data_IF_223575807632
#
_entry.id   IF_223575807632
#
_cell.length_a   1.000
_cell.length_b   1.000
_cell.length_c   1.000
_cell.angle_alpha   90.00
_cell.angle_beta   90.00
_cell.angle_gamma   90.00
#
_symmetry.space_group_name_H-M   'P 1'
#
loop_
_entity.id
_entity.type
_entity.pdbx_description
1 polymer ?
#
# COMPACT_ATOMS: atom_id res chain seq x y z
N UNK A 1 -8.69 18.83 -1.68
CA UNK A 1 -8.58 17.74 -2.66
C UNK A 1 -7.46 17.43 -2.99
N UNK A 2 -6.75 16.74 -3.16
CA UNK A 2 -7.08 15.56 -3.99
C UNK A 2 -7.41 14.21 -3.32
N UNK A 3 -8.56 13.31 -3.36
CA UNK A 3 -8.90 12.39 -2.85
C UNK A 3 -8.05 11.10 -3.76
N UNK A 4 -7.24 10.61 -3.17
CA UNK A 4 -6.30 9.61 -3.33
C UNK A 4 -7.00 8.13 -3.62
N UNK A 5 -7.33 7.58 -2.15
CA UNK A 5 -8.18 6.32 -1.91
C UNK A 5 -9.73 6.57 -1.47
N UNK A 6 -10.33 5.56 -2.47
CA UNK A 6 -12.06 5.31 -2.04
C UNK A 6 -11.94 4.18 -3.72
N UNK A 7 -13.48 4.18 -3.63
CA UNK A 7 -14.26 4.97 -3.38
C UNK A 7 -14.89 5.27 -2.00
N UNK A 8 -15.75 6.17 -1.52
CA UNK A 8 -16.59 6.42 -0.59
C UNK A 8 -17.83 6.86 -0.78
N UNK A 9 -19.17 6.11 -0.16
CA UNK A 9 -20.32 7.23 -0.10
C UNK A 9 -20.89 7.56 1.59
N UNK A 10 -20.66 8.79 1.35
CA UNK A 10 -20.52 9.92 2.30
C UNK A 10 -22.31 10.80 2.48
N UNK A 11 -23.17 10.36 2.97
CA UNK A 11 -24.51 11.17 3.04
C UNK A 11 -25.09 11.79 1.54
N UNK A 12 -25.28 10.82 0.79
CA UNK A 12 -25.89 10.67 -0.16
C UNK A 12 -24.51 11.78 -1.44
N UNK A 13 -23.32 11.43 -0.89
CA UNK A 13 -22.23 12.05 -2.17
C UNK A 13 -21.62 10.92 -2.37
N UNK A 14 -20.86 10.58 -3.60
CA UNK A 14 -20.47 10.03 -3.79
C UNK A 14 -18.94 10.47 -4.04
N UNK A 15 -18.04 10.68 -3.28
CA UNK A 15 -16.51 10.62 -3.57
C UNK A 15 -15.78 9.29 -4.39
N UNK A 16 -15.92 9.37 -5.63
CA UNK A 16 -15.03 8.92 -6.45
C UNK A 16 -13.21 9.51 -6.97
N UNK A 17 -13.03 8.84 -5.93
CA UNK A 17 -11.36 9.08 -5.81
C UNK A 17 -10.56 8.33 -7.21
N UNK A 18 -9.43 9.17 -6.93
CA UNK A 18 -8.31 8.19 -7.97
C UNK A 18 -8.50 7.35 -8.27
N UNK A 19 -7.86 6.56 -6.91
CA UNK A 19 -8.18 4.78 -7.11
C UNK A 19 -9.06 3.81 -6.70
N UNK A 20 -9.46 2.93 -7.29
CA UNK A 20 -10.48 2.02 -7.22
C UNK A 20 -9.96 1.00 -6.13
N UNK A 21 -9.67 1.83 -5.16
CA UNK A 21 -9.08 1.24 -3.87
C UNK A 21 -9.68 -0.18 -3.27
N UNK A 22 -10.97 -0.18 -3.62
CA UNK A 22 -11.95 -1.45 -3.23
C UNK A 22 -11.41 -2.75 -4.45
N UNK A 23 -10.92 -2.37 -5.81
CA UNK A 23 -9.85 -3.58 -6.40
C UNK A 23 -9.33 -4.15 -5.63
N UNK A 24 -8.31 -3.02 -5.41
CA UNK A 24 -7.26 -3.55 -4.93
C UNK A 24 -7.75 -4.76 -3.63
N UNK A 25 -8.38 -4.17 -2.42
CA UNK A 25 -9.75 -4.86 -1.46
C UNK A 25 -9.77 -6.37 -1.66
N UNK A 26 -10.47 -6.23 -2.87
CA UNK A 26 -11.11 -7.60 -2.90
C UNK A 26 -9.77 -9.13 -3.78
N UNK A 27 -8.86 -8.28 -4.93
CA UNK A 27 -7.51 -9.33 -4.81
C UNK A 27 -6.95 -9.54 -3.54
N UNK A 28 -6.99 -8.83 -2.67
CA UNK A 28 -5.90 -9.24 -1.41
C UNK A 28 -7.00 -9.91 -0.22
N UNK A 29 -8.05 -9.22 0.38
CA UNK A 29 -8.52 -10.06 1.48
C UNK A 29 -8.74 -11.14 1.36
N UNK A 30 -9.08 -11.73 0.38
CA UNK A 30 -9.35 -13.62 0.51
C UNK A 30 -7.91 -14.66 0.69
N UNK A 31 -6.72 -13.45 0.70
CA UNK A 31 -5.57 -14.74 0.83
C UNK A 31 -4.80 -14.08 2.17
N UNK A 32 -5.53 -13.02 2.43
CA UNK A 32 -4.72 -12.62 4.46
C UNK A 32 -5.20 -13.92 5.35
N UNK A 33 -4.73 -13.44 6.39
CA UNK A 33 -5.57 -14.55 7.38
C UNK A 33 -6.24 -13.75 7.95
N UNK A 34 -7.97 -14.47 8.70
CA UNK A 34 -9.29 -13.21 8.99
C UNK A 34 -8.94 -11.95 10.26
N UNK A 35 -8.92 -10.79 9.93
CA UNK A 35 -8.55 -9.72 10.58
C UNK A 35 -9.76 -10.02 11.80
N UNK A 36 -10.20 -10.91 11.85
CA UNK A 36 -11.12 -10.53 13.25
C UNK A 36 -10.73 -10.63 14.61
N UNK A 37 -10.57 -9.64 15.42
CA UNK A 37 -10.40 -9.84 16.90
C UNK A 37 -8.26 -9.39 16.71
N UNK A 38 -7.75 -8.89 15.19
CA UNK A 38 -6.54 -8.64 15.34
C UNK A 38 -6.32 -7.24 15.34
N UNK A 39 -5.36 -7.16 15.95
CA UNK A 39 -4.58 -5.38 15.90
C UNK A 39 -3.69 -5.42 14.76
N UNK A 40 -4.34 -4.37 14.13
CA UNK A 40 -3.77 -4.14 13.14
C UNK A 40 -2.93 -2.96 12.62
N UNK A 41 -1.77 -2.97 11.60
CA UNK A 41 -0.91 -1.38 11.40
C UNK A 41 -1.09 -1.67 9.75
N UNK A 42 -1.35 -0.37 9.43
CA UNK A 42 -1.43 -0.02 7.79
C UNK A 42 -0.17 1.31 7.92
N UNK A 43 1.07 1.19 7.12
CA UNK A 43 1.69 1.86 7.08
C UNK A 43 1.94 2.44 5.91
N UNK A 44 1.67 3.88 5.26
CA UNK A 44 0.95 4.41 4.65
C UNK A 44 0.29 4.36 4.07
N UNK A 45 -1.33 4.63 5.39
CA UNK A 45 -2.60 4.55 5.54
C UNK A 45 -3.02 5.61 4.27
N UNK A 46 -2.46 6.49 3.68
CA UNK A 46 -2.96 7.78 3.15
C UNK A 46 -4.37 7.96 3.88
N UNK A 47 -5.50 8.34 3.20
CA UNK A 47 -7.07 9.17 4.14
C UNK A 47 -7.52 7.91 4.60
N UNK A 48 -7.27 7.07 5.25
CA UNK A 48 -7.54 5.65 6.30
C UNK A 48 -8.54 4.96 5.35
N UNK A 49 -8.48 5.23 4.22
CA UNK A 49 -9.73 3.75 3.21
C UNK A 49 -9.62 2.61 3.99
N UNK A 50 -8.21 1.88 4.07
CA UNK A 50 -8.25 0.47 4.13
C UNK A 50 -8.59 0.36 5.51
N UNK A 51 -8.10 1.44 6.54
CA UNK A 51 -8.39 1.20 8.14
C UNK A 51 -9.65 0.78 8.73
N UNK A 52 -11.06 1.67 7.16
CA UNK A 52 -12.40 1.55 7.59
C UNK A 52 -12.72 -0.11 7.05
N UNK A 53 -11.62 -0.99 5.80
CA UNK A 53 -12.17 -1.65 5.18
C UNK A 53 -11.06 -3.30 6.73
N UNK A 54 -10.54 -2.89 7.03
CA UNK A 54 -10.04 -3.59 8.13
C UNK A 54 -11.11 -3.97 9.18
N UNK A 55 -11.49 -2.47 9.92
CA UNK A 55 -12.70 -2.38 10.91
C UNK A 55 -13.88 -3.32 10.70
N UNK A 56 -14.45 -3.25 9.09
CA UNK A 56 -15.04 -3.99 8.58
C UNK A 56 -15.18 -5.38 8.56
N UNK A 57 -13.87 -6.13 8.49
CA UNK A 57 -13.49 -7.71 8.38
C UNK A 57 -13.10 -8.11 9.58
N UNK A 58 -13.71 -7.26 10.93
CA UNK A 58 -13.62 -7.24 12.39
C UNK A 58 -12.59 -7.14 13.68
N UNK A 59 -11.36 -6.38 12.60
CA UNK A 59 -10.46 -6.28 13.03
C UNK A 59 -10.64 -5.23 14.71
N UNK A 60 -9.92 -5.58 15.84
CA UNK A 60 -9.97 -5.02 17.38
C UNK A 60 -9.59 -3.47 17.29
N UNK A 61 -8.71 -3.29 16.60
CA UNK A 61 -8.41 -1.60 15.79
C UNK A 61 -7.81 -1.82 14.88
N UNK A 62 -7.62 -0.97 13.85
CA UNK A 62 -6.90 -0.50 12.82
C UNK A 62 -6.05 1.14 13.58
N UNK A 63 -4.44 1.10 13.50
CA UNK A 63 -3.92 2.23 13.33
C UNK A 63 -3.64 2.29 12.09
N UNK A 64 -3.44 3.33 11.81
CA UNK A 64 -2.93 3.86 10.26
C UNK A 64 -1.45 4.93 10.67
N UNK A 65 -0.67 5.03 9.97
CA UNK A 65 0.66 5.79 9.81
C UNK A 65 0.92 6.23 8.60
N UNK A 66 0.95 7.81 8.20
CA UNK A 66 0.91 8.69 7.16
C UNK A 66 1.56 9.94 7.60
N UNK A 67 2.81 10.36 6.98
CA UNK A 67 3.16 11.41 7.58
C UNK A 67 1.99 12.61 6.68
N UNK A 68 0.83 12.72 5.84
CA UNK A 68 0.70 13.54 4.62
C UNK A 68 -0.38 14.45 5.47
N UNK A 69 -0.10 15.83 6.16
CA UNK A 69 -1.43 16.17 7.05
C UNK A 69 -3.00 16.23 5.67
N UNK A 70 -2.85 16.77 4.36
CA UNK A 70 -4.18 16.50 3.81
C UNK A 70 -4.62 15.25 4.17
N UNK A 71 -3.98 14.06 4.01
CA UNK A 71 -4.67 13.24 4.44
C UNK A 71 -5.14 12.40 6.15
N UNK A 72 -4.62 13.21 6.97
CA UNK A 72 -5.03 12.77 8.08
C UNK A 72 -6.18 14.13 8.57
N UNK A 73 -6.62 14.98 8.00
CA UNK A 73 -7.88 15.93 8.05
C UNK A 73 -9.11 15.09 7.17
N UNK A 74 -8.57 14.44 5.93
CA UNK A 74 -9.56 13.84 5.98
C UNK A 74 -10.35 12.46 5.84
N UNK A 75 -8.91 11.86 6.64
CA UNK A 75 -9.07 11.10 7.69
C UNK A 75 -10.43 11.61 9.00
N UNK A 76 -10.04 12.68 9.44
CA UNK A 76 -10.49 12.72 10.34
C UNK A 76 -12.01 13.51 10.40
N UNK A 77 -12.05 13.93 8.94
CA UNK A 77 -13.65 14.15 8.47
C UNK A 77 -14.42 12.76 8.09
N UNK A 78 -13.56 12.04 7.80
CA UNK A 78 -14.36 10.63 7.30
C UNK A 78 -15.05 9.93 8.74
N UNK A 79 -14.09 10.23 9.65
CA UNK A 79 -13.82 9.60 11.14
C UNK A 79 -15.39 9.96 12.16
N UNK A 80 -15.59 11.50 11.82
CA UNK A 80 -17.01 12.34 11.85
C UNK A 80 -18.19 11.74 11.91
N UNK A 81 -18.02 11.09 10.11
CA UNK A 81 -19.51 10.95 9.73
C UNK A 81 -19.32 9.05 9.71
N UNK A 82 -18.42 8.15 10.04
CA UNK A 82 -18.53 6.89 10.32
C UNK A 82 -17.76 6.73 11.88
N UNK A 83 -18.54 7.01 13.02
CA UNK A 83 -17.75 7.13 14.24
C UNK A 83 -17.14 5.90 14.17
N UNK A 84 -15.86 5.59 14.19
CA UNK A 84 -15.19 4.41 14.30
C UNK A 84 -14.38 4.65 15.44
N UNK A 85 -14.53 4.02 16.61
CA UNK A 85 -13.87 4.21 17.43
C UNK A 85 -12.46 3.18 17.75
N UNK A 86 -12.48 2.22 17.29
CA UNK A 86 -11.39 1.69 16.63
C UNK A 86 -10.43 2.07 15.79
N UNK A 87 -10.46 3.08 15.20
CA UNK A 87 -9.31 3.72 13.99
C UNK A 87 -8.93 4.66 14.48
N UNK A 88 -7.52 4.12 14.82
CA UNK A 88 -6.36 5.81 14.92
C UNK A 88 -5.60 6.11 14.22
N UNK A 89 -4.82 7.23 14.01
CA UNK A 89 -4.49 7.46 13.12
C UNK A 89 -3.10 8.60 13.49
N UNK A 90 -1.60 8.35 12.90
CA UNK A 90 -0.71 9.19 13.27
C UNK A 90 -0.25 9.62 12.16
N UNK A 91 0.07 10.75 12.57
CA UNK A 91 0.25 11.87 11.23
C UNK A 91 2.33 11.69 11.26
N UNK A 92 2.82 10.50 11.22
CA UNK A 92 4.21 10.16 11.63
C UNK A 92 4.95 9.67 9.96
N UNK A 93 6.22 9.47 9.96
CA UNK A 93 7.09 8.71 9.18
C UNK A 93 7.05 7.11 10.02
N UNK A 94 7.05 6.19 9.28
CA UNK A 94 6.85 4.58 10.07
C UNK A 94 8.57 4.85 10.85
N UNK A 95 9.28 5.24 10.28
CA UNK A 95 10.98 5.62 10.84
C UNK A 95 10.94 6.23 12.30
N UNK A 96 9.78 7.30 12.49
CA UNK A 96 9.54 8.02 13.91
C UNK A 96 8.67 7.19 14.82
N UNK A 97 8.62 5.49 14.66
CA UNK A 97 7.74 4.78 15.54
C UNK A 97 8.79 3.64 16.05
N UNK A 98 8.37 3.35 17.29
CA UNK A 98 9.21 2.14 18.09
C UNK A 98 9.28 0.94 16.97
N UNK A 99 10.24 0.25 17.60
CA UNK A 99 9.52 -1.41 17.44
C UNK A 99 8.34 -2.08 18.35
N UNK A 100 7.27 -2.56 17.64
CA UNK A 100 6.33 -2.80 18.71
C UNK A 100 5.99 -4.20 18.84
N UNK A 101 6.32 -4.91 18.58
CA UNK A 101 6.70 -6.45 18.22
C UNK A 101 5.21 -6.63 18.68
N UNK A 102 4.17 -6.18 18.16
CA UNK A 102 2.88 -6.97 18.82
C UNK A 102 1.65 -6.57 17.98
N UNK A 103 1.49 -6.06 16.64
CA UNK A 103 0.95 -6.16 15.64
C UNK A 103 0.50 -7.61 14.88
N UNK A 104 -0.86 -8.21 14.80
CA UNK A 104 -1.17 -9.17 14.37
C UNK A 104 -1.23 -9.40 12.96
N UNK A 105 -1.55 -8.45 12.22
CA UNK A 105 -1.44 -7.97 10.83
C UNK A 105 -0.65 -6.62 10.58
N UNK A 106 0.57 -6.29 10.02
CA UNK A 106 1.16 -5.17 9.46
C UNK A 106 0.40 -5.07 8.13
N UNK A 107 0.10 -4.32 7.50
CA UNK A 107 -0.04 -3.54 5.53
C UNK A 107 0.96 -2.60 5.49
N UNK A 108 1.62 -2.85 4.36
CA UNK A 108 2.16 -1.39 3.53
C UNK A 108 2.15 -1.61 1.91
N UNK A 109 1.06 -0.32 1.76
CA UNK A 109 0.60 -0.82 0.29
C UNK A 109 0.80 0.17 -0.20
N UNK A 110 1.65 0.42 -1.32
CA UNK A 110 2.22 1.23 -2.17
C UNK A 110 3.38 2.34 -1.39
N UNK A 111 3.91 1.56 -0.58
CA UNK A 111 5.41 2.54 0.25
C UNK A 111 6.40 2.09 0.02
N UNK A 112 6.86 0.83 -0.45
CA UNK A 112 8.09 0.05 -0.50
C UNK A 112 9.35 1.14 -1.91
N UNK A 113 8.46 1.55 -2.67
CA UNK A 113 9.27 2.06 -3.77
C UNK A 113 9.74 3.53 -3.70
N UNK A 114 8.97 3.70 -2.90
CA UNK A 114 9.19 5.19 -1.97
C UNK A 114 10.42 5.14 -0.99
N UNK A 115 11.06 4.40 -0.36
CA UNK A 115 11.48 3.96 0.54
C UNK A 115 13.09 4.26 -0.05
N UNK A 116 14.21 4.75 0.57
CA UNK A 116 15.59 4.96 -0.47
C UNK A 116 15.98 3.62 -0.13
N UNK A 117 16.17 2.67 0.79
CA UNK A 117 16.22 1.37 1.22
C UNK A 117 15.44 0.54 1.42
N UNK A 118 14.47 -0.43 0.39
CA UNK A 118 13.94 -1.26 0.71
C UNK A 118 13.54 -2.13 1.96
N UNK A 119 15.30 -2.97 1.98
CA UNK A 119 15.50 -3.83 3.11
C UNK A 119 15.28 -2.93 4.44
N UNK A 120 16.00 -1.61 4.78
CA UNK A 120 15.37 -1.26 6.24
C UNK A 120 13.83 -1.11 6.44
N UNK A 121 12.82 -0.32 5.24
CA UNK A 121 11.58 -0.61 5.28
C UNK A 121 10.85 -2.40 5.61
N UNK A 122 11.86 -3.41 4.70
CA UNK A 122 11.35 -4.67 5.52
C UNK A 122 11.52 -4.65 6.46
N UNK A 123 12.84 -4.17 7.17
CA UNK A 123 13.12 -4.54 8.74
C UNK A 123 12.11 -3.72 9.76
N UNK A 124 11.61 -2.59 9.55
CA UNK A 124 10.78 -1.88 10.07
C UNK A 124 9.69 -3.26 10.28
N UNK A 125 9.01 -2.60 9.43
CA UNK A 125 8.06 -3.86 9.74
C UNK A 125 7.54 -4.74 9.84
N UNK A 126 8.84 -5.73 10.02
CA UNK A 126 9.18 -6.91 10.68
C UNK A 126 9.13 -7.06 12.42
N UNK A 127 9.53 -5.77 12.71
CA UNK A 127 9.77 -4.95 13.89
C UNK A 127 8.33 -4.71 14.25
N UNK A 128 7.40 -4.67 13.94
CA UNK A 128 6.36 -4.13 14.22
C UNK A 128 5.21 -5.51 14.26
N UNK A 129 5.40 -6.47 13.87
CA UNK A 129 4.85 -7.80 14.27
C UNK A 129 5.33 -8.31 15.42
N UNK A 130 4.02 -8.72 15.79
CA UNK A 130 4.58 -10.02 17.08
C UNK A 130 4.88 -11.38 16.44
N UNK A 131 5.53 -12.33 17.21
CA UNK A 131 5.57 -13.36 16.89
C UNK A 131 4.41 -14.35 16.39
N UNK A 132 4.80 -15.13 14.75
CA UNK A 132 3.04 -15.24 14.43
C UNK A 132 2.53 -14.59 13.96
N UNK A 133 2.83 -12.90 13.71
CA UNK A 133 1.93 -12.59 12.87
C UNK A 133 2.30 -11.87 11.14
N UNK A 134 1.41 -11.43 10.83
CA UNK A 134 1.40 -11.75 9.19
C UNK A 134 1.60 -10.12 8.76
N UNK A 135 2.62 -9.96 7.48
CA UNK A 135 2.81 -8.90 7.07
C UNK A 135 2.09 -9.62 5.21
N UNK A 136 1.46 -8.15 4.76
CA UNK A 136 0.79 -8.04 3.99
C UNK A 136 1.78 -6.90 3.04
N UNK A 137 2.38 -7.24 2.28
CA UNK A 137 2.97 -5.98 1.47
C UNK A 137 2.11 -6.15 -0.23
N UNK A 138 2.08 -4.64 -0.64
CA UNK A 138 1.67 -4.26 -1.88
C UNK A 138 2.76 -3.55 -2.81
N UNK A 139 3.27 -3.58 -3.48
CA UNK A 139 4.59 -2.66 -4.27
C UNK A 139 4.34 -2.60 -5.46
N UNK A 140 5.29 -1.90 -6.03
CA UNK A 140 5.82 -1.61 -7.53
C UNK A 140 6.40 -2.83 -8.07
N UNK A 141 6.61 -3.57 -8.79
CA UNK A 141 7.71 -5.18 -9.12
C UNK A 141 7.84 -4.44 -11.12
N UNK A 142 8.52 -5.04 -11.62
CA UNK A 142 9.19 -5.17 -12.92
C UNK A 142 9.28 -7.10 -12.67
N UNK A 143 8.98 -7.51 -13.87
CA UNK A 143 9.60 -9.34 -14.52
C UNK A 143 10.95 -9.24 -13.91
N UNK A 144 11.48 -10.16 -13.79
CA UNK A 144 12.59 -10.92 -13.79
C UNK A 144 12.39 -11.62 -12.78
N UNK A 145 13.90 -12.63 -12.54
CA UNK A 145 14.68 -13.37 -11.44
C UNK A 145 15.14 -12.27 -10.11
N UNK A 146 15.48 -12.91 -8.76
CA UNK A 146 15.89 -12.89 -8.13
C UNK A 146 16.69 -11.47 -7.83
N UNK A 147 17.59 -11.46 -9.14
CA UNK A 147 18.75 -10.20 -8.50
C UNK A 147 18.51 -9.28 -9.45
N UNK A 148 17.23 -9.17 -9.97
CA UNK A 148 16.29 -7.84 -10.81
C UNK A 148 16.00 -6.89 -9.97
N UNK A 149 16.42 -5.35 -9.85
CA UNK A 149 15.62 -4.37 -9.45
C UNK A 149 15.81 -3.42 -10.55
N UNK A 150 14.74 -2.20 -10.85
CA UNK A 150 15.08 -1.25 -11.14
C UNK A 150 15.34 -0.08 -10.88
N UNK A 151 16.25 1.22 -10.99
CA UNK A 151 16.12 2.06 -10.33
C UNK A 151 16.38 3.25 -11.25
N UNK A 152 15.71 3.75 -10.91
CA UNK A 152 15.03 4.87 -12.13
C UNK A 152 15.90 5.76 -12.14
N UNK A 153 16.29 6.69 -13.13
CA UNK A 153 17.72 7.71 -13.22
C UNK A 153 16.86 9.06 -12.28
N UNK A 154 15.93 9.10 -12.62
CA UNK A 154 15.08 10.58 -12.32
C UNK A 154 13.71 10.31 -12.02
N UNK A 155 12.71 9.62 -12.94
CA UNK A 155 11.30 9.54 -12.23
C UNK A 155 10.76 8.07 -13.16
N UNK A 156 9.93 7.70 -12.38
CA UNK A 156 8.70 6.49 -13.04
C UNK A 156 7.09 6.82 -12.93
N UNK A 157 6.74 6.57 -14.03
CA UNK A 157 5.34 7.30 -14.07
C UNK A 157 5.35 8.37 -13.20
N UNK A 158 6.01 9.94 -14.03
CA UNK A 158 5.76 11.10 -13.45
C UNK A 158 6.23 10.96 -12.13
N UNK A 159 6.48 10.27 -11.54
CA UNK A 159 7.34 10.18 -9.89
C UNK A 159 8.41 10.54 -9.33
N UNK A 160 8.59 11.30 -8.77
CA UNK A 160 10.42 11.95 -8.24
C UNK A 160 11.20 10.79 -7.30
N UNK A 161 10.28 10.49 -7.01
CA UNK A 161 10.64 9.87 -5.25
C UNK A 161 10.49 7.85 -5.11
N UNK A 162 10.90 7.60 -6.88
CA UNK A 162 11.14 6.21 -6.92
C UNK A 162 12.30 5.86 -6.90
N UNK A 163 12.75 5.32 -6.05
CA UNK A 163 14.09 4.74 -5.30
C UNK A 163 14.41 3.09 -6.13
N UNK A 164 13.38 2.37 -5.65
CA UNK A 164 14.16 0.95 -6.61
C UNK A 164 12.50 0.48 -6.70
N UNK A 165 12.60 -0.39 -7.86
CA UNK A 165 11.66 -1.60 -7.94
C UNK A 165 11.73 -2.50 -8.93
N UNK A 166 12.19 -3.47 -7.62
CA UNK A 166 12.50 -4.93 -7.70
C UNK A 166 11.31 -5.72 -8.53
N UNK A 167 12.01 -7.22 -8.94
CA UNK A 167 11.09 -7.85 -9.10
C UNK A 167 10.21 -8.63 -7.67
N UNK A 168 8.92 -9.17 -7.98
CA UNK A 168 8.21 -10.15 -7.01
C UNK A 168 9.64 -11.42 -6.15
N UNK A 169 10.39 -12.22 -7.23
CA UNK A 169 11.08 -12.95 -6.57
C UNK A 169 12.45 -12.27 -5.79
N UNK A 170 12.39 -10.87 -6.48
CA UNK A 170 14.01 -10.57 -5.78
C UNK A 170 13.08 -9.96 -4.11
N UNK A 171 12.06 -9.61 -3.73
CA UNK A 171 11.17 -9.60 -3.20
C UNK A 171 11.41 -10.53 -2.03
N UNK A 172 10.45 -12.11 -2.71
CA UNK A 172 10.53 -12.54 -1.87
C UNK A 172 11.68 -13.60 -0.95
N UNK A 173 13.27 -13.44 -2.07
CA UNK A 173 14.57 -13.74 -1.41
C UNK A 173 14.57 -12.76 -0.03
N UNK A 174 14.58 -11.55 -0.12
CA UNK A 174 14.60 -10.59 0.60
C UNK A 174 13.79 -10.86 2.17
N UNK A 175 12.71 -10.92 1.83
CA UNK A 175 11.56 -11.54 3.11
C UNK A 175 12.42 -12.85 3.84
N UNK A 176 13.01 -14.01 2.84
CA UNK A 176 13.52 -14.94 3.27
C UNK A 176 14.97 -14.53 4.30
N UNK A 177 15.21 -13.74 3.83
CA UNK A 177 16.87 -13.67 3.99
C UNK A 177 16.84 -12.80 5.05
N UNK A 178 15.56 -11.89 5.43
CA UNK A 178 15.20 -11.69 6.73
C UNK A 178 14.54 -12.15 7.90
N UNK A 179 14.48 -13.72 7.65
CA UNK A 179 13.77 -14.69 8.59
C UNK A 179 12.42 -14.60 8.39
N UNK A 180 11.55 -14.40 7.49
CA UNK A 180 9.87 -14.50 7.04
C UNK A 180 9.82 -15.86 6.90
N UNK A 181 8.33 -16.41 7.17
CA UNK A 181 8.04 -17.57 6.53
C UNK A 181 7.24 -17.72 5.73
N UNK A 182 6.65 -19.05 4.68
CA UNK A 182 5.54 -19.05 4.32
C UNK A 182 5.83 -17.90 2.94
N UNK A 183 7.04 -17.24 2.64
CA UNK A 183 6.71 -16.09 1.77
C UNK A 183 6.43 -16.33 0.40
N UNK A 184 5.22 -15.28 0.04
CA UNK A 184 4.76 -16.07 -1.40
C UNK A 184 4.02 -14.86 -2.12
N UNK A 185 3.50 -14.83 -3.33
CA UNK A 185 2.85 -13.50 -4.10
C UNK A 185 2.10 -14.43 -4.36
N UNK A 186 0.59 -13.33 -4.35
CA UNK A 186 -0.46 -13.63 -4.24
C UNK A 186 -1.37 -13.15 -5.37
N UNK A 187 -0.53 -12.10 -6.07
CA UNK A 187 -1.30 -11.16 -6.92
C UNK A 187 -0.59 -10.50 -7.39
N UNK A 188 -0.40 -10.24 -8.78
CA UNK A 188 0.45 -9.37 -10.11
C UNK A 188 -0.42 -8.85 -10.86
N UNK A 189 -1.14 -7.47 -10.84
CA UNK A 189 -1.96 -6.94 -11.13
C UNK A 189 -0.99 -5.62 -11.99
N UNK A 190 -0.61 -5.07 -13.50
CA UNK A 190 -1.02 -4.48 -13.78
C UNK A 190 -1.80 -3.54 -14.28
N UNK A 191 -1.32 -2.34 -13.56
CA UNK A 191 -2.28 -0.56 -13.32
C UNK A 191 -2.85 -0.45 -14.08
N UNK A 192 -4.11 -0.45 -14.55
CA UNK A 192 -5.44 -0.01 -15.36
C UNK A 192 -5.50 1.22 -15.09
N UNK A 193 -6.14 2.28 -16.38
CA UNK A 193 -6.82 3.08 -16.55
C UNK A 193 -8.34 3.49 -15.55
N UNK A 194 -8.53 2.08 -15.50
CA UNK A 194 -10.02 1.61 -14.77
C UNK A 194 -9.64 1.93 -13.09
N UNK A 195 -8.28 1.27 -12.82
CA UNK A 195 -8.27 1.54 -11.57
C UNK A 195 -7.22 3.09 -10.77
N UNK A 196 -6.51 3.56 -11.56
CA UNK A 196 -6.42 4.79 -11.54
C UNK A 196 -6.53 5.87 -12.49
N UNK A 197 -7.74 6.85 -12.04
CA UNK A 197 -7.92 7.76 -13.10
C UNK A 197 -8.15 8.97 -12.54
N UNK A 198 -7.88 9.85 -13.53
CA UNK A 198 -9.18 11.42 -12.82
C UNK A 198 -10.26 11.77 -12.75
N UNK A 199 -10.28 11.82 -11.38
CA UNK A 199 -12.12 12.09 -11.63
C UNK A 199 -12.42 13.78 -10.86
N UNK A 200 -13.78 13.96 -10.87
CA UNK A 200 -13.90 14.95 -10.35
C UNK A 200 -13.27 15.52 -8.74
N UNK A 201 -12.88 14.42 -7.63
CA UNK A 201 -12.75 14.79 -6.62
C UNK A 201 -10.92 14.56 -6.77
N UNK A 202 -10.56 14.12 -7.66
CA UNK A 202 -9.04 14.26 -8.31
C UNK A 202 -8.69 14.75 -10.13
N UNK A 203 -8.46 16.04 -9.70
CA UNK A 203 -8.46 16.22 -10.75
C UNK A 203 -6.28 16.90 -11.88
N UNK A 204 -5.87 16.08 -10.85
CA UNK A 204 -4.32 16.25 -11.16
C UNK A 204 -4.09 15.22 -12.39
N UNK A 205 -2.80 15.29 -12.69
CA UNK A 205 -2.64 14.16 -13.52
C UNK A 205 -2.80 12.48 -12.54
N UNK A 206 -3.01 11.51 -13.75
CA UNK A 206 -3.26 10.38 -12.91
C UNK A 206 -2.44 9.17 -14.14
N UNK A 207 -2.94 8.20 -14.09
CA UNK A 207 -2.50 7.01 -14.51
C UNK A 207 -1.87 7.69 -16.31
N UNK A 208 -3.32 7.80 -16.96
CA UNK A 208 -2.99 7.98 -18.19
C UNK A 208 -1.80 8.80 -19.01
N UNK A 209 -2.01 10.27 -18.31
CA UNK A 209 -0.93 10.49 -18.21
C UNK A 209 0.41 10.70 -18.42
N UNK A 210 0.71 9.22 -17.47
CA UNK A 210 2.51 8.77 -17.39
C UNK A 210 2.67 7.70 -17.76
N UNK A 211 1.68 7.20 -19.00
CA UNK A 211 1.86 6.01 -20.16
C UNK A 211 2.24 7.39 -21.33
N UNK A 212 3.27 5.82 -22.17
CA UNK A 212 3.33 6.21 -23.22
C UNK A 212 2.27 6.78 -23.68
N UNK A 213 1.68 7.58 -24.74
CA UNK A 213 0.86 7.71 -25.57
C UNK A 213 0.64 6.52 -26.62
N UNK A 214 1.88 6.34 -27.37
CA UNK A 214 1.91 5.28 -28.59
C UNK A 214 2.10 3.68 -28.16
N UNK A 215 2.45 3.56 -26.81
CA UNK A 215 2.42 2.15 -26.50
C UNK A 215 2.49 2.26 -25.30
N UNK A 216 1.16 2.04 -24.80
CA UNK A 216 0.59 2.05 -23.06
C UNK A 216 1.18 1.06 -21.82
N UNK A 217 2.09 0.11 -22.79
CA UNK A 217 3.12 -0.92 -21.77
C UNK A 217 4.01 -0.19 -21.54
N UNK A 218 4.53 0.74 -21.41
CA UNK A 218 5.29 2.40 -20.89
C UNK A 218 4.74 3.04 -20.82
N UNK A 219 6.05 3.60 -19.59
CA UNK A 219 5.94 5.02 -19.17
C UNK A 219 6.21 6.07 -20.40
N UNK A 220 5.94 7.74 -19.90
CA UNK A 220 6.45 8.14 -20.54
C UNK A 220 8.26 8.75 -20.15
N UNK A 221 8.58 7.92 -19.10
CA UNK A 221 10.58 8.06 -19.03
C UNK A 221 10.44 6.52 -19.96
N UNK A 222 9.93 5.59 -20.38
CA UNK A 222 10.37 4.75 -21.61
C UNK A 222 10.29 3.35 -20.23
N UNK A 223 9.92 3.52 -19.19
CA UNK A 223 10.02 2.38 -18.18
C UNK A 223 8.84 1.62 -18.56
N UNK A 224 8.85 -0.07 -18.13
CA UNK A 224 7.87 -0.88 -18.26
C UNK A 224 6.41 -0.18 -17.11
N UNK A 225 5.22 -0.38 -18.34
CA UNK A 225 3.85 0.35 -16.94
C UNK A 225 3.70 -0.45 -16.01
N UNK A 226 3.25 0.68 -14.72
CA UNK A 226 3.28 0.03 -13.56
C UNK A 226 1.93 -1.08 -13.34
N UNK A 227 3.31 -2.48 -12.88
CA UNK A 227 2.67 -3.66 -12.49
C UNK A 227 3.44 -3.44 -11.24
N UNK A 228 1.80 -4.26 -10.06
CA UNK A 228 1.93 -4.03 -8.91
C UNK A 228 2.14 -5.75 -8.41
N UNK A 229 2.86 -6.06 -7.12
CA UNK A 229 2.07 -7.52 -6.72
C UNK A 229 1.92 -7.47 -5.32
N UNK A 230 1.24 -8.19 -4.88
CA UNK A 230 0.92 -8.77 -3.62
C UNK A 230 1.61 -9.75 -2.70
N UNK A 231 2.11 -9.55 -2.02
CA UNK A 231 3.33 -10.48 -1.47
C UNK A 231 2.51 -10.58 0.13
N UNK A 232 2.20 -11.88 0.78
CA UNK A 232 2.37 -12.12 1.81
C UNK A 232 3.40 -13.13 2.65
N UNK A 233 4.03 -12.86 3.69
CA UNK A 233 4.32 -13.33 4.43
C UNK A 233 4.17 -13.70 6.33
N UNK A 234 4.80 -14.40 6.96
CA UNK A 234 4.51 -15.00 8.41
C UNK A 234 5.90 -14.51 9.48
N UNK A 235 6.08 -13.47 10.48
CA UNK A 235 7.14 -13.91 11.26
C UNK A 235 7.09 -15.13 11.84
N UNK A 236 8.59 -15.85 11.84
CA UNK A 236 8.39 -16.65 12.96
C UNK A 236 8.06 -16.96 14.34
N UNK A 237 7.67 -17.94 15.22
CA UNK A 237 7.45 -17.77 16.53
C UNK A 237 8.10 -17.86 17.42
#
# INVERSE_FOLDING_TARGET
>A
MPWRKGPFHLLGIDVDAEWRSDLKWQRLVRHIAPLKDRKVLDIGCGNGYYLFRMLGEGARYALGVDPTRLFYYQFRALQKLFPANSAFYLPLRSEQLPEFNSFDSVFSMGVLYHRRSAEEHLRELIGFLRPGGELILETLIIPGDPSKVLFPIDRYASMANVWSIPSSAAIETWLQALGMKEVRTVDITQTSIHEQRRTEWMQFLSLEDFLDPTNTDLTIEQYPAPTRAILLSTKPS
#
